data_IF_511483084904
#
_entry.id   IF_511483084904
#
_cell.length_a   1.000
_cell.length_b   1.000
_cell.length_c   1.000
_cell.angle_alpha   90.00
_cell.angle_beta   90.00
_cell.angle_gamma   90.00
#
_symmetry.space_group_name_H-M   'P 1'
#
loop_
_entity.id
_entity.type
_entity.pdbx_description
1 polymer ?
#
# COMPACT_ATOMS: atom_id res chain seq x y z
N UNK A 1 -7.49 31.07 22.55
CA UNK A 1 -8.62 31.12 21.48
C UNK A 1 -8.92 30.13 20.79
N UNK A 2 -8.86 29.12 20.73
CA UNK A 2 -8.93 27.77 19.68
C UNK A 2 -9.93 27.89 18.82
N UNK A 3 -9.44 28.52 17.59
CA UNK A 3 -9.98 28.04 16.64
C UNK A 3 -9.68 26.72 15.65
N UNK A 4 -10.07 25.35 16.14
CA UNK A 4 -10.57 24.26 16.06
C UNK A 4 -11.72 24.57 14.29
N UNK A 5 -11.56 24.96 13.71
CA UNK A 5 -12.26 24.77 12.31
C UNK A 5 -12.63 23.31 12.10
N UNK A 6 -13.51 22.74 12.66
CA UNK A 6 -14.18 21.56 12.13
C UNK A 6 -15.13 21.69 10.76
N UNK A 7 -14.13 21.41 9.40
CA UNK A 7 -14.79 21.49 8.28
C UNK A 7 -15.77 20.24 8.79
N UNK A 8 -16.65 20.14 7.79
CA UNK A 8 -18.23 19.85 7.87
C UNK A 8 -17.82 18.50 7.56
N UNK A 9 -18.51 17.53 8.14
CA UNK A 9 -18.53 15.87 8.04
C UNK A 9 -18.73 15.78 6.30
N UNK A 10 -19.36 16.00 5.74
CA UNK A 10 -19.43 16.47 4.52
C UNK A 10 -18.16 15.99 3.42
N UNK A 11 -17.43 16.61 3.80
CA UNK A 11 -15.68 16.66 2.20
C UNK A 11 -14.88 15.51 2.87
N UNK A 12 -15.06 15.19 4.42
CA UNK A 12 -14.03 14.26 4.30
C UNK A 12 -14.70 12.71 3.76
N UNK A 13 -13.58 12.00 2.80
CA UNK A 13 -13.95 10.57 2.58
C UNK A 13 -13.73 9.85 3.90
N UNK A 14 -14.67 8.23 3.59
CA UNK A 14 -14.70 7.35 4.46
C UNK A 14 -13.27 7.03 4.62
N UNK A 15 -12.67 7.37 4.33
CA UNK A 15 -11.19 7.10 4.14
C UNK A 15 -9.94 7.48 4.60
N UNK A 16 -10.44 9.10 4.52
CA UNK A 16 -9.50 9.74 5.45
C UNK A 16 -9.88 9.72 7.18
N UNK A 17 -11.51 9.66 7.13
CA UNK A 17 -11.80 9.51 8.52
C UNK A 17 -10.99 8.04 9.05
N UNK A 18 -10.70 7.20 8.19
CA UNK A 18 -10.46 5.73 8.98
C UNK A 18 -9.29 5.47 9.04
N UNK A 19 -8.75 6.79 8.66
CA UNK A 19 -7.01 6.27 8.57
C UNK A 19 -6.41 7.00 10.17
N UNK A 20 -5.82 5.96 10.50
CA UNK A 20 -4.97 6.22 12.23
C UNK A 20 -3.95 7.23 12.18
N UNK A 21 -4.49 8.17 13.04
CA UNK A 21 -4.01 9.78 12.88
C UNK A 21 -3.12 9.93 14.69
N UNK A 22 -2.55 8.91 15.38
CA UNK A 22 -1.48 8.86 16.17
C UNK A 22 -1.13 7.36 16.01
N UNK A 23 0.22 7.63 16.49
CA UNK A 23 0.94 6.19 16.55
C UNK A 23 -0.04 4.92 17.54
N UNK A 24 -0.86 5.21 18.68
CA UNK A 24 -1.15 4.08 19.15
C UNK A 24 -2.56 3.80 17.90
N UNK A 25 -3.63 4.40 17.74
CA UNK A 25 -3.93 4.01 16.48
C UNK A 25 -3.56 3.45 14.91
N UNK A 26 -2.46 2.99 15.04
CA UNK A 26 -1.76 2.35 14.03
C UNK A 26 -1.86 0.93 14.36
N UNK A 27 -1.97 0.01 14.83
CA UNK A 27 -1.99 -1.43 14.98
C UNK A 27 -1.00 -1.79 13.83
N UNK A 28 -0.19 -3.07 14.28
CA UNK A 28 1.03 -3.92 13.76
C UNK A 28 2.06 -2.79 13.46
N UNK A 29 3.16 -3.39 12.51
CA UNK A 29 3.98 -3.31 12.21
C UNK A 29 5.01 -3.11 12.95
N UNK A 30 5.01 -3.25 14.30
CA UNK A 30 5.73 -3.09 15.59
C UNK A 30 7.22 -2.41 15.51
N UNK A 31 8.08 -3.56 14.58
CA UNK A 31 9.39 -3.60 14.56
C UNK A 31 9.89 -1.91 13.50
N UNK A 32 8.57 -1.81 12.64
CA UNK A 32 8.73 -0.39 11.70
C UNK A 32 8.50 0.77 13.04
N UNK A 33 7.81 1.05 13.80
CA UNK A 33 6.70 1.77 14.47
C UNK A 33 7.98 2.23 15.55
N UNK A 34 8.95 1.25 16.25
CA UNK A 34 9.68 1.43 17.09
C UNK A 34 11.16 2.01 16.31
N UNK A 35 11.49 1.42 15.46
CA UNK A 35 12.40 2.15 14.41
C UNK A 35 11.81 3.95 14.29
N UNK A 36 11.04 3.89 13.68
CA UNK A 36 10.68 5.40 13.40
C UNK A 36 10.60 6.33 14.28
N UNK A 37 10.37 5.84 15.26
CA UNK A 37 10.11 6.52 16.46
C UNK A 37 11.38 6.77 16.94
N UNK A 38 12.29 6.17 17.04
CA UNK A 38 13.61 6.25 17.34
C UNK A 38 14.36 7.73 16.79
N UNK A 39 14.38 7.05 15.34
CA UNK A 39 14.73 8.33 14.20
C UNK A 39 13.93 9.20 14.40
N UNK A 40 12.97 10.12 14.60
CA UNK A 40 12.13 10.85 14.82
C UNK A 40 12.31 11.58 15.69
N UNK A 41 12.37 10.85 17.25
CA UNK A 41 12.86 11.54 18.51
C UNK A 41 14.25 12.16 18.16
N UNK A 42 15.06 11.29 17.81
CA UNK A 42 16.84 11.57 17.35
C UNK A 42 16.36 12.64 16.95
N UNK A 43 15.79 13.17 15.64
CA UNK A 43 16.26 14.01 13.94
C UNK A 43 15.71 15.34 15.49
N UNK A 44 14.54 15.08 16.20
CA UNK A 44 13.84 16.01 17.31
C UNK A 44 15.20 17.11 18.10
N UNK A 45 15.51 16.39 18.77
CA UNK A 45 16.40 16.22 20.13
C UNK A 45 17.69 17.34 19.41
N UNK A 46 18.26 16.67 17.88
CA UNK A 46 19.28 17.47 17.33
C UNK A 46 18.74 18.60 16.49
N UNK A 47 17.39 18.81 16.77
CA UNK A 47 16.90 20.23 16.02
C UNK A 47 17.19 20.23 14.12
N UNK A 48 17.32 18.81 13.75
CA UNK A 48 17.43 18.71 12.21
C UNK A 48 16.61 17.93 11.77
N UNK A 49 16.36 18.38 10.07
CA UNK A 49 15.26 17.87 9.27
C UNK A 49 16.03 15.83 9.78
N UNK A 50 14.71 15.40 9.78
CA UNK A 50 15.06 14.00 9.76
C UNK A 50 15.54 13.25 8.23
N UNK A 51 16.20 11.95 8.24
CA UNK A 51 16.82 11.34 7.26
C UNK A 51 15.75 11.39 5.97
N UNK A 52 16.40 11.37 4.88
CA UNK A 52 15.19 10.48 4.06
C UNK A 52 14.20 9.05 4.32
N UNK A 53 13.55 8.44 3.96
CA UNK A 53 13.11 7.90 4.37
C UNK A 53 12.32 6.62 3.48
N UNK A 54 12.06 5.55 3.13
CA UNK A 54 11.73 4.68 2.49
C UNK A 54 10.67 3.79 2.86
N UNK A 55 9.53 3.43 2.31
CA UNK A 55 8.61 2.73 2.53
C UNK A 55 8.31 1.50 1.52
N UNK A 56 8.05 0.66 1.53
CA UNK A 56 7.88 -0.39 0.39
C UNK A 56 7.40 -1.62 1.23
N UNK A 57 6.41 -2.39 0.18
CA UNK A 57 5.76 -3.50 0.59
C UNK A 57 4.14 -3.35 -0.21
N UNK A 58 3.67 -4.60 -0.09
CA UNK A 58 2.29 -4.43 -1.07
C UNK A 58 1.05 -3.46 -0.58
N UNK A 59 0.13 -3.30 -1.63
CA UNK A 59 -0.57 -2.38 -1.51
C UNK A 59 -1.55 -2.31 -0.61
N UNK A 60 -2.06 -1.29 0.23
CA UNK A 60 -2.80 -0.97 0.91
C UNK A 60 -2.52 -1.63 2.83
N UNK A 61 -1.12 -1.87 2.98
CA UNK A 61 -0.60 -2.03 4.18
C UNK A 61 0.22 -0.81 4.91
N UNK A 62 -0.32 0.59 4.45
CA UNK A 62 -0.48 1.80 5.26
C UNK A 62 0.78 2.51 5.03
N UNK A 63 1.65 2.44 4.19
CA UNK A 63 2.47 3.20 3.97
C UNK A 63 2.43 4.92 3.62
N UNK A 64 1.29 5.10 3.04
CA UNK A 64 0.80 6.41 3.31
C UNK A 64 0.25 7.22 4.25
N UNK A 65 -0.35 5.98 5.01
CA UNK A 65 -0.63 6.66 6.46
C UNK A 65 0.71 6.93 7.43
N UNK A 66 1.69 5.62 7.49
CA UNK A 66 3.26 6.03 7.79
C UNK A 66 3.41 7.57 7.37
N UNK A 67 3.06 7.86 6.61
CA UNK A 67 4.09 9.30 5.83
C UNK A 67 3.20 10.22 6.32
N UNK A 68 1.66 10.43 7.17
CA UNK A 68 1.52 11.28 8.13
C UNK A 68 1.52 11.13 9.23
N UNK A 69 1.74 10.14 9.66
CA UNK A 69 1.96 10.10 11.09
C UNK A 69 3.31 10.39 11.16
N UNK A 70 4.88 10.38 10.47
CA UNK A 70 5.82 11.08 10.01
C UNK A 70 5.82 11.96 10.37
N UNK A 71 5.14 13.39 9.41
CA UNK A 71 5.13 14.38 9.40
C UNK A 71 4.23 15.12 10.76
N UNK A 72 2.86 14.35 11.33
CA UNK A 72 2.88 14.56 12.12
C UNK A 72 4.00 14.79 13.56
N UNK A 73 4.53 13.72 13.50
CA UNK A 73 5.30 13.37 14.55
C UNK A 73 6.70 14.60 15.02
N UNK A 74 7.05 14.86 13.58
CA UNK A 74 7.83 16.10 13.14
C UNK A 74 7.29 17.10 13.76
N UNK A 75 5.72 17.40 13.65
CA UNK A 75 5.33 18.71 13.65
C UNK A 75 5.81 19.39 12.07
N UNK A 76 5.38 18.66 11.23
CA UNK A 76 5.72 19.15 9.48
C UNK A 76 4.67 19.43 8.92
N UNK A 77 4.34 19.84 8.04
CA UNK A 77 3.52 19.72 6.87
C UNK A 77 4.49 19.17 6.19
N UNK A 78 3.01 18.45 5.55
CA UNK A 78 3.25 17.39 4.39
C UNK A 78 2.95 17.63 2.88
N UNK A 79 3.53 17.82 1.96
CA UNK A 79 3.71 18.03 0.63
C UNK A 79 3.44 16.76 0.14
N UNK A 80 2.16 16.08 -0.85
CA UNK A 80 1.72 14.90 -1.31
C UNK A 80 1.79 14.87 -2.73
N UNK A 81 2.81 14.20 -3.27
CA UNK A 81 2.60 13.72 -4.69
C UNK A 81 3.12 12.31 -5.36
N UNK A 82 2.81 11.71 -6.47
CA UNK A 82 2.94 11.07 -6.84
C UNK A 82 4.32 10.83 -8.07
N UNK A 83 4.54 9.48 -7.97
CA UNK A 83 5.81 9.19 -9.04
C UNK A 83 4.98 9.26 -10.80
N UNK A 84 3.80 9.12 -10.81
CA UNK A 84 2.80 9.07 -11.75
C UNK A 84 2.72 10.68 -12.46
N UNK A 85 2.23 11.55 -11.13
CA UNK A 85 2.08 12.95 -11.40
C UNK A 85 3.71 13.93 -11.45
N UNK A 86 4.79 13.02 -11.76
CA UNK A 86 6.12 13.83 -12.00
C UNK A 86 6.56 13.36 -13.02
N UNK A 87 5.98 14.16 -14.27
CA UNK A 87 6.59 13.81 -15.70
C UNK A 87 7.62 14.44 -16.18
N UNK A 88 7.90 15.45 -15.45
CA UNK A 88 8.38 16.30 -16.44
C UNK A 88 9.46 16.88 -14.95
N UNK A 89 10.53 17.58 -15.24
CA UNK A 89 11.45 18.07 -14.58
C UNK A 89 10.66 19.49 -13.63
N UNK A 90 9.97 20.49 -14.38
CA UNK A 90 9.58 21.63 -14.21
C UNK A 90 8.18 21.16 -12.93
N UNK A 91 8.01 19.97 -12.84
CA UNK A 91 6.68 19.50 -11.93
C UNK A 91 7.26 19.06 -10.94
N UNK A 92 8.69 18.55 -10.39
CA UNK A 92 9.59 18.09 -9.58
C UNK A 92 10.27 19.40 -8.79
N UNK A 93 10.20 20.26 -10.13
CA UNK A 93 11.04 21.34 -9.55
C UNK A 93 9.71 22.87 -9.06
N UNK A 94 8.62 22.60 -9.45
CA UNK A 94 7.57 23.39 -8.65
C UNK A 94 7.24 22.71 -7.48
N UNK A 95 7.24 21.18 -7.41
CA UNK A 95 6.81 20.70 -5.70
C UNK A 95 8.16 20.78 -4.74
N UNK A 96 9.12 20.63 -5.33
CA UNK A 96 10.63 20.83 -4.13
C UNK A 96 11.10 22.94 -3.92
N UNK A 97 10.61 23.63 -4.84
CA UNK A 97 10.90 25.28 -4.45
C UNK A 97 9.45 25.80 -3.50
N UNK A 98 8.58 25.08 -3.52
CA UNK A 98 7.39 25.46 -2.65
C UNK A 98 7.74 24.38 -1.22
N UNK A 99 8.59 24.14 -0.98
CA UNK A 99 8.90 23.15 0.42
C UNK A 99 9.47 24.36 1.12
N UNK A 100 8.95 24.28 2.53
CA UNK A 100 9.31 25.26 3.53
C UNK A 100 10.22 24.32 4.56
N UNK A 101 11.32 25.13 5.68
CA UNK A 101 12.06 23.72 6.42
C UNK A 101 11.12 23.41 7.37
N UNK A 102 11.42 22.09 7.26
CA UNK A 102 11.39 21.32 8.08
C UNK A 102 9.84 20.56 7.46
N UNK A 103 9.46 20.60 6.58
CA UNK A 103 8.37 20.22 5.68
C UNK A 103 8.64 18.61 5.11
N UNK A 104 7.67 18.16 4.85
CA UNK A 104 7.88 16.43 4.35
C UNK A 104 7.30 16.50 3.30
N UNK A 105 8.48 15.91 2.00
CA UNK A 105 8.23 15.33 1.01
C UNK A 105 7.53 14.15 0.65
N UNK A 106 6.26 13.64 0.50
CA UNK A 106 5.80 12.02 0.35
C UNK A 106 5.48 12.00 -1.00
N UNK A 107 6.19 10.93 -1.73
CA UNK A 107 6.03 10.41 -3.33
C UNK A 107 5.28 9.15 -2.84
N UNK A 108 4.14 9.11 -3.48
CA UNK A 108 3.24 7.82 -3.36
C UNK A 108 4.26 7.12 -5.44
N UNK A 109 4.21 5.70 -5.21
CA UNK A 109 4.62 4.79 -6.38
C UNK A 109 5.76 5.27 -6.87
N UNK A 110 6.52 5.81 -6.18
CA UNK A 110 8.27 6.08 -6.46
C UNK A 110 8.63 5.57 -7.64
N UNK A 111 8.47 4.09 -7.47
CA UNK A 111 8.79 3.36 -8.25
C UNK A 111 8.78 3.93 -10.21
N UNK A 112 7.45 4.41 -10.47
CA UNK A 112 7.21 5.33 -11.34
C UNK A 112 7.76 6.44 -11.73
N UNK A 113 8.73 6.83 -10.99
CA UNK A 113 9.41 7.98 -11.26
C UNK A 113 10.71 7.79 -12.89
N UNK A 114 10.63 8.72 -13.93
CA UNK A 114 11.77 8.43 -14.71
C UNK A 114 12.93 8.86 -14.45
N UNK A 115 13.97 8.35 -15.08
CA UNK A 115 15.38 8.42 -14.24
C UNK A 115 15.69 10.34 -14.75
N UNK A 116 15.43 10.50 -15.40
CA UNK A 116 15.33 12.25 -15.14
C UNK A 116 14.95 12.73 -14.04
N UNK A 117 14.21 12.40 -13.33
CA UNK A 117 13.74 12.95 -12.47
C UNK A 117 14.44 12.20 -10.99
N UNK A 118 14.86 11.10 -11.11
CA UNK A 118 15.54 10.67 -10.14
C UNK A 118 16.72 11.14 -10.21
N UNK A 119 17.12 11.64 -11.17
CA UNK A 119 18.60 12.25 -11.26
C UNK A 119 18.40 13.83 -10.75
N UNK A 120 17.64 14.05 -10.93
CA UNK A 120 17.59 15.63 -10.09
C UNK A 120 16.98 15.82 -8.93
N UNK A 121 16.91 14.22 -8.21
CA UNK A 121 16.20 13.97 -6.74
C UNK A 121 17.74 14.13 -6.25
N UNK A 122 19.27 13.63 -6.53
CA UNK A 122 19.87 13.23 -5.83
C UNK A 122 20.55 14.11 -5.34
N UNK A 123 20.81 15.31 -6.24
CA UNK A 123 21.47 16.72 -5.82
C UNK A 123 20.08 17.45 -4.64
N UNK A 124 19.19 16.91 -4.49
CA UNK A 124 18.05 17.87 -3.73
C UNK A 124 18.06 16.94 -2.27
N UNK A 125 18.30 15.72 -2.20
CA UNK A 125 18.32 15.02 -1.00
C UNK A 125 19.63 14.83 0.00
N UNK A 126 20.98 15.26 -1.26
CA UNK A 126 21.99 15.06 -0.44
C UNK A 126 22.84 16.34 -0.05
N UNK A 127 22.49 17.12 -1.46
CA UNK A 127 23.12 18.77 -0.71
C UNK A 127 22.04 19.83 -0.56
N UNK A 128 20.62 19.52 -0.81
CA UNK A 128 20.13 20.49 -0.93
C UNK A 128 19.95 21.11 -2.14
N UNK A 129 20.31 21.30 -3.18
CA UNK A 129 20.07 22.08 -4.34
C UNK A 129 19.42 21.13 -5.87
N UNK A 130 18.72 22.08 -6.15
CA UNK A 130 18.23 21.67 -7.56
C UNK A 130 18.81 22.83 -8.00
N UNK A 131 18.98 21.51 -9.51
CA UNK A 131 19.87 22.05 -11.07
C UNK A 131 18.88 22.00 -12.03
N UNK A 132 18.91 23.22 -12.25
CA UNK A 132 18.29 23.30 -13.24
C UNK A 132 18.45 24.14 -14.75
N UNK A 133 18.38 23.23 -16.24
CA UNK A 133 18.57 23.41 -17.40
C UNK A 133 17.93 24.96 -17.68
N UNK A 134 18.38 26.42 -17.95
CA UNK A 134 17.63 27.49 -18.25
C UNK A 134 18.38 27.92 -19.37
N UNK A 135 17.40 27.90 -21.06
CA UNK A 135 17.73 28.39 -22.02
C UNK A 135 17.75 26.83 -22.96
N UNK A 136 18.47 27.17 -24.05
CA UNK A 136 18.67 26.03 -25.30
C UNK A 136 19.53 26.64 -25.90
N UNK A 137 20.20 25.30 -26.69
CA UNK A 137 21.61 25.26 -27.54
C UNK A 137 22.76 26.03 -26.23
N UNK A 138 24.08 26.24 -26.83
CA UNK A 138 25.03 26.87 -26.75
C UNK A 138 25.01 28.00 -25.71
N UNK A 139 23.44 28.51 -25.62
CA UNK A 139 23.16 29.70 -24.36
C UNK A 139 22.48 28.97 -23.25
N UNK A 140 22.15 28.09 -22.79
CA UNK A 140 21.70 26.94 -21.83
C UNK A 140 23.30 27.43 -20.69
N UNK A 141 22.23 27.51 -19.52
CA UNK A 141 22.71 27.70 -18.34
C UNK A 141 22.36 27.26 -17.18
N UNK A 142 23.11 26.36 -16.27
CA UNK A 142 22.80 25.97 -15.49
C UNK A 142 22.21 26.95 -14.19
N UNK A 143 21.20 26.94 -13.72
CA UNK A 143 20.95 27.83 -12.64
C UNK A 143 20.89 26.59 -11.44
N UNK A 144 21.79 27.03 -10.27
CA UNK A 144 21.49 26.36 -8.71
C UNK A 144 20.49 26.88 -7.92
N UNK A 145 19.31 26.06 -7.24
CA UNK A 145 18.66 26.86 -6.50
C UNK A 145 18.73 26.02 -5.00
N UNK A 146 19.31 26.91 -4.13
CA UNK A 146 19.20 26.35 -2.91
C UNK A 146 17.52 25.72 -2.19
N UNK A 147 17.81 24.48 -1.48
CA UNK A 147 16.66 24.13 -1.19
C UNK A 147 16.17 23.99 0.55
N UNK A 148 15.25 24.38 1.17
CA UNK A 148 15.36 24.40 2.30
C UNK A 148 15.47 22.65 3.01
N UNK A 149 15.59 23.10 4.14
CA UNK A 149 16.00 21.19 4.84
C UNK A 149 14.47 20.95 4.53
N UNK A 150 14.44 19.27 4.15
CA UNK A 150 12.90 18.67 4.18
C UNK A 150 13.34 17.39 3.99
N UNK A 151 12.35 16.51 4.58
CA UNK A 151 12.60 15.21 4.49
C UNK A 151 11.87 14.45 3.62
N UNK A 152 12.35 13.60 2.70
CA UNK A 152 12.00 12.58 1.36
C UNK A 152 11.20 11.63 2.22
N UNK A 153 9.99 11.26 2.01
CA UNK A 153 9.45 10.03 2.50
C UNK A 153 8.95 9.34 1.01
N UNK A 154 9.63 8.34 0.36
CA UNK A 154 9.16 7.66 -0.75
C UNK A 154 8.32 6.36 -0.16
N UNK A 155 7.12 5.68 -1.24
CA UNK A 155 6.60 4.85 -1.08
C UNK A 155 6.60 3.82 -1.84
N UNK A 156 6.63 2.47 -2.25
CA UNK A 156 6.83 1.22 -3.47
C UNK A 156 6.46 0.41 -2.78
N UNK A 157 5.70 0.22 -3.80
CA UNK A 157 5.07 -1.37 -3.91
C UNK A 157 6.43 -2.13 -4.66
N UNK A 158 7.31 -1.42 -5.07
CA UNK A 158 7.87 -2.69 -6.14
C UNK A 158 9.57 -1.63 -6.11
N UNK A 159 10.31 -1.84 -4.88
CA UNK A 159 11.66 -1.22 -4.65
C UNK A 159 12.73 -2.22 -5.14
N UNK A 160 12.59 -2.42 -5.98
CA UNK A 160 13.74 -3.47 -6.73
C UNK A 160 13.61 -2.47 -8.56
N UNK A 161 12.70 -2.20 -8.45
CA UNK A 161 12.38 -0.90 -9.91
C UNK A 161 13.04 0.25 -9.56
N UNK A 162 13.09 0.92 -8.08
CA UNK A 162 13.93 1.81 -7.52
C UNK A 162 15.33 1.62 -8.20
N UNK A 163 16.19 3.16 -8.93
CA UNK A 163 17.71 3.01 -8.91
C UNK A 163 18.22 2.74 -7.80
N UNK A 164 19.55 1.83 -7.97
CA UNK A 164 20.22 1.51 -6.68
C UNK A 164 21.05 3.24 -6.13
N UNK A 165 21.24 4.13 -7.19
CA UNK A 165 21.59 5.02 -6.78
C UNK A 165 20.53 6.42 -5.79
N UNK A 166 19.55 5.70 -6.46
CA UNK A 166 18.07 6.87 -5.09
C UNK A 166 17.83 5.88 -4.09
N UNK A 167 17.96 4.57 -4.08
CA UNK A 167 18.02 3.98 -2.70
C UNK A 167 19.04 3.96 -1.23
N UNK A 168 20.50 4.09 -2.29
CA UNK A 168 21.55 4.20 -1.14
C UNK A 168 21.48 5.77 -0.48
N UNK A 169 20.39 6.55 -1.16
CA UNK A 169 20.02 8.13 -0.34
C UNK A 169 19.16 8.12 0.28
N UNK A 170 18.38 6.97 0.77
CA UNK A 170 17.57 6.97 2.09
C UNK A 170 18.38 6.55 3.33
N UNK A 171 18.14 7.06 4.20
CA UNK A 171 18.97 6.84 5.44
C UNK A 171 18.52 5.67 6.10
N UNK A 172 16.74 5.39 6.04
CA UNK A 172 16.66 4.26 6.50
C UNK A 172 15.46 3.74 5.50
N UNK A 173 15.29 2.46 5.53
CA UNK A 173 14.01 1.72 4.38
C UNK A 173 13.01 0.75 5.39
N UNK A 174 12.29 0.89 4.88
CA UNK A 174 11.04 0.12 6.10
C UNK A 174 10.03 -0.84 5.37
N UNK A 175 10.22 -2.22 5.34
CA UNK A 175 9.26 -3.14 5.06
C UNK A 175 8.07 -3.32 5.53
N UNK A 176 6.94 -3.08 4.68
CA UNK A 176 5.79 -3.18 5.29
C UNK A 176 5.41 -4.89 4.84
N UNK A 177 4.71 -5.56 6.15
CA UNK A 177 4.92 -7.14 5.43
C UNK A 177 3.43 -7.35 6.06
N UNK A 178 2.57 -7.99 5.33
CA UNK A 178 1.09 -8.74 5.81
C UNK A 178 0.56 -8.33 7.28
N UNK A 179 -0.39 -8.45 7.75
CA UNK A 179 -0.95 -7.93 8.50
C UNK A 179 -1.06 -9.46 9.30
N UNK A 180 -1.05 -9.95 10.32
CA UNK A 180 -1.68 -10.83 11.13
C UNK A 180 -3.40 -10.71 11.52
N UNK A 181 -4.13 -11.66 10.94
CA UNK A 181 -5.63 -11.47 11.45
C UNK A 181 -5.90 -10.96 13.08
N UNK A 182 -5.36 -11.26 13.77
CA UNK A 182 -5.46 -10.39 15.55
C UNK A 182 -5.55 -8.92 15.11
N UNK A 183 -4.44 -8.40 14.49
CA UNK A 183 -4.52 -7.30 14.06
C UNK A 183 -5.74 -6.36 13.20
N UNK A 184 -5.99 -6.90 12.51
CA UNK A 184 -6.88 -7.02 11.24
C UNK A 184 -7.89 -6.40 11.95
N UNK A 185 -8.55 -7.52 13.04
CA UNK A 185 -9.82 -7.92 13.93
C UNK A 185 -9.29 -6.69 14.67
N UNK A 186 -8.92 -6.03 14.92
CA UNK A 186 -8.33 -4.73 15.95
C UNK A 186 -8.62 -4.01 14.79
N UNK A 187 -7.80 -3.64 14.00
CA UNK A 187 -8.17 -2.71 12.91
C UNK A 187 -9.61 -1.96 12.31
N UNK A 188 -10.67 -3.56 12.35
CA UNK A 188 -11.60 -3.89 11.95
C UNK A 188 -13.05 -3.02 13.01
N UNK A 189 -11.97 -3.75 13.98
CA UNK A 189 -13.25 -3.17 15.24
C UNK A 189 -13.36 -1.49 15.73
N UNK A 190 -11.95 -1.09 15.33
CA UNK A 190 -11.50 0.20 15.55
C UNK A 190 -12.28 1.18 14.30
N UNK A 191 -12.18 0.54 13.30
CA UNK A 191 -13.38 1.28 12.09
C UNK A 191 -14.71 0.96 12.18
N UNK A 192 -15.09 0.25 12.64
CA UNK A 192 -16.28 0.26 13.20
C UNK A 192 -16.63 1.17 14.28
N UNK A 193 -16.16 1.36 14.94
CA UNK A 193 -16.48 2.22 16.10
C UNK A 193 -16.07 3.36 15.86
N UNK A 194 -15.36 3.96 14.90
CA UNK A 194 -15.75 5.47 14.83
C UNK A 194 -16.57 5.53 13.32
N UNK A 195 -17.14 4.52 12.63
CA UNK A 195 -18.18 4.43 12.05
C UNK A 195 -19.70 4.18 12.46
N UNK A 196 -19.83 4.31 13.90
CA UNK A 196 -20.53 3.95 14.73
C UNK A 196 -21.86 2.96 14.71
N UNK A 197 -20.94 1.82 14.05
CA UNK A 197 -21.53 0.12 13.91
C UNK A 197 -21.31 -0.41 14.96
N UNK A 198 -22.84 -1.28 15.28
CA UNK A 198 -22.81 -2.50 16.14
C UNK A 198 -22.46 -4.10 15.23
N UNK A 199 -21.27 -4.17 15.46
CA UNK A 199 -20.98 -5.27 14.85
C UNK A 199 -20.79 -6.58 16.07
N UNK A 200 -20.86 -7.92 15.44
CA UNK A 200 -20.82 -8.47 16.40
C UNK A 200 -19.30 -9.02 16.38
N UNK A 201 -17.98 -9.90 17.39
CA UNK A 201 -17.24 -10.33 17.18
C UNK A 201 -17.14 -11.43 16.08
N UNK A 202 -17.79 -12.23 15.71
CA UNK A 202 -17.98 -13.33 14.81
C UNK A 202 -17.65 -12.51 13.36
N UNK A 203 -18.67 -11.44 13.07
CA UNK A 203 -18.45 -10.59 11.54
C UNK A 203 -17.47 -9.78 11.45
N UNK A 204 -16.71 -9.23 12.83
CA UNK A 204 -15.30 -9.25 12.65
C UNK A 204 -14.58 -9.87 12.40
N UNK A 205 -14.25 -11.14 12.86
CA UNK A 205 -13.28 -12.29 12.17
C UNK A 205 -13.30 -12.63 10.80
N UNK A 206 -14.48 -12.32 10.71
CA UNK A 206 -15.19 -12.95 9.40
C UNK A 206 -14.37 -11.95 8.16
N UNK A 207 -14.98 -10.46 8.34
CA UNK A 207 -14.43 -9.37 7.35
C UNK A 207 -12.67 -9.47 7.65
N UNK A 208 -11.89 -10.23 8.80
CA UNK A 208 -10.50 -9.45 8.92
C UNK A 208 -9.83 -10.99 7.95
N UNK A 209 -10.27 -12.00 7.97
CA UNK A 209 -10.44 -13.52 7.41
C UNK A 209 -10.68 -13.48 5.70
N UNK A 210 -11.39 -12.38 5.71
CA UNK A 210 -11.74 -11.89 4.38
C UNK A 210 -10.91 -10.92 3.43
N UNK A 211 -10.00 -10.58 4.62
CA UNK A 211 -9.20 -8.57 3.83
C UNK A 211 -7.93 -8.71 3.43
N UNK A 212 -7.30 -10.16 2.96
CA UNK A 212 -6.66 -10.63 2.18
C UNK A 212 -5.01 -10.15 2.74
N UNK A 213 -5.16 -9.88 4.49
CA UNK A 213 -4.00 -9.39 5.52
C UNK A 213 -3.81 -7.97 5.28
N UNK A 214 -4.74 -7.34 4.61
CA UNK A 214 -4.80 -5.91 4.38
C UNK A 214 -5.36 -5.00 4.93
N UNK A 215 -5.17 -3.61 5.73
CA UNK A 215 -6.09 -3.26 6.44
C UNK A 215 -7.17 -1.82 5.25
N UNK A 216 -6.59 -2.12 3.91
CA UNK A 216 -7.54 -1.05 2.97
C UNK A 216 -8.44 -1.98 2.42
N UNK A 217 -8.33 -3.58 2.49
CA UNK A 217 -9.16 -4.48 1.73
C UNK A 217 -9.74 -4.85 3.07
N UNK A 218 -9.71 -4.63 4.12
CA UNK A 218 -10.67 -4.91 5.66
C UNK A 218 -11.79 -3.41 5.66
N UNK A 219 -10.66 -2.29 5.10
CA UNK A 219 -11.86 -1.30 5.80
C UNK A 219 -12.90 -1.14 4.33
N UNK A 220 -12.55 -1.33 3.40
CA UNK A 220 -13.46 -1.54 1.67
C UNK A 220 -14.34 -2.38 1.75
N UNK A 221 -13.83 -4.40 2.90
CA UNK A 221 -15.40 -4.95 3.30
C UNK A 221 -16.17 -4.61 3.95
N UNK A 222 -15.49 -3.93 5.47
CA UNK A 222 -16.22 -3.55 6.25
C UNK A 222 -17.45 -2.18 5.31
N UNK A 223 -17.50 -0.89 4.88
CA UNK A 223 -18.05 -0.53 3.97
C UNK A 223 -18.77 -0.99 3.45
N UNK A 224 -18.56 -2.03 2.66
CA UNK A 224 -19.88 -2.78 1.96
C UNK A 224 -21.07 -3.65 3.19
N UNK A 225 -20.40 -4.22 4.29
CA UNK A 225 -20.85 -4.96 4.99
C UNK A 225 -22.12 -4.12 5.69
N UNK A 226 -21.85 -2.11 6.02
CA UNK A 226 -22.43 -1.35 6.55
C UNK A 226 -23.91 -1.21 5.66
N UNK A 227 -23.39 -1.05 4.35
CA UNK A 227 -23.98 -0.68 2.46
C UNK A 227 -25.17 -1.60 3.27
N UNK A 228 -24.78 -3.13 3.00
CA UNK A 228 -25.65 -4.17 3.46
C UNK A 228 -26.67 -4.34 4.17
N UNK A 229 -25.83 -3.13 5.93
CA UNK A 229 -27.04 -3.68 7.00
C UNK A 229 -27.67 -2.58 7.20
N UNK A 230 -27.42 -0.95 6.37
CA UNK A 230 -28.17 -0.41 6.07
C UNK A 230 -29.37 -0.31 5.20
N UNK A 231 -29.45 -0.95 4.14
CA UNK A 231 -30.39 -1.49 3.30
C UNK A 231 -31.57 -2.76 4.00
N UNK A 232 -30.73 -3.42 4.31
CA UNK A 232 -31.32 -4.46 4.98
C UNK A 232 -31.93 -4.28 6.23
N UNK A 233 -31.91 -3.12 6.62
CA UNK A 233 -32.80 -2.77 7.68
C UNK A 233 -32.30 -3.12 9.08
N UNK A 234 -30.92 -4.18 9.01
CA UNK A 234 -30.29 -4.84 10.00
C UNK A 234 -30.14 -3.96 11.31
N UNK A 235 -30.03 -4.20 12.29
CA UNK A 235 -30.02 -3.70 13.81
C UNK A 235 -28.58 -3.70 14.07
N UNK A 236 -28.20 -4.49 14.18
CA UNK A 236 -26.87 -5.21 13.86
C UNK A 236 -26.21 -5.54 13.00
N UNK A 237 -24.95 -5.80 12.60
CA UNK A 237 -24.14 -6.73 11.95
C UNK A 237 -23.56 -7.79 12.71
N UNK A 238 -24.25 -9.16 12.35
CA UNK A 238 -23.68 -10.27 12.96
C UNK A 238 -23.06 -11.01 11.66
N UNK A 239 -22.96 -12.40 11.84
CA UNK A 239 -22.13 -13.37 10.98
C UNK A 239 -23.25 -13.20 9.47
N UNK A 240 -24.48 -13.38 9.33
CA UNK A 240 -25.42 -13.55 8.65
C UNK A 240 -25.53 -12.42 7.91
N UNK A 241 -25.62 -11.38 7.95
CA UNK A 241 -25.13 -9.95 7.42
C UNK A 241 -23.75 -10.31 6.80
N UNK A 242 -22.73 -10.43 7.31
CA UNK A 242 -21.01 -10.48 6.65
C UNK A 242 -21.46 -11.37 5.90
N UNK A 243 -21.85 -13.23 6.24
CA UNK A 243 -21.76 -14.01 5.21
C UNK A 243 -22.73 -13.03 3.43
N UNK A 244 -23.71 -12.76 3.80
CA UNK A 244 -24.37 -12.20 2.56
C UNK A 244 -23.42 -11.08 2.10
N UNK A 245 -23.11 -10.04 2.85
CA UNK A 245 -22.81 -9.28 2.05
C UNK A 245 -21.13 -10.03 1.25
N UNK A 246 -20.52 -10.93 1.58
CA UNK A 246 -19.34 -11.39 1.03
C UNK A 246 -19.81 -12.13 -0.22
N UNK A 247 -20.38 -12.88 0.08
CA UNK A 247 -21.15 -13.79 -0.89
C UNK A 247 -21.71 -12.59 -2.20
N UNK A 248 -22.35 -11.61 -1.91
CA UNK A 248 -22.96 -10.52 -2.70
C UNK A 248 -21.60 -9.68 -3.39
N UNK A 249 -20.46 -9.90 -2.80
CA UNK A 249 -19.02 -9.26 -3.10
C UNK A 249 -18.39 -10.44 -3.77
N UNK A 250 -18.65 -11.69 -3.85
CA UNK A 250 -18.09 -13.05 -4.13
C UNK A 250 -16.92 -13.11 -3.96
N UNK A 251 -16.73 -12.86 -2.87
CA UNK A 251 -15.35 -12.77 -1.82
C UNK A 251 -15.50 -14.47 -1.49
N UNK A 252 -15.06 -15.06 -0.91
CA UNK A 252 -14.83 -16.07 -0.17
C UNK A 252 -13.87 -16.28 1.38
N UNK A 253 -14.22 -16.99 1.70
CA UNK A 253 -13.47 -17.07 3.39
C UNK A 253 -11.84 -16.86 3.42
N UNK A 254 -11.35 -17.04 2.41
CA UNK A 254 -9.77 -16.77 2.54
C UNK A 254 -9.98 -14.85 1.17
N UNK A 255 -10.44 -14.84 1.41
CA UNK A 255 -10.36 -12.96 0.50
C UNK A 255 -10.36 -13.71 -0.87
N UNK A 256 -10.43 -14.56 -1.72
CA UNK A 256 -10.45 -14.69 -3.10
C UNK A 256 -11.40 -14.19 -3.70
N UNK A 257 -11.27 -13.40 -4.83
CA UNK A 257 -11.97 -12.24 -5.23
C UNK A 257 -12.29 -13.54 -6.61
N UNK A 258 -13.47 -13.14 -7.35
CA UNK A 258 -13.52 -13.83 -9.00
C UNK A 258 -12.22 -14.43 -10.10
N UNK A 259 -11.72 -13.07 -9.68
CA UNK A 259 -9.84 -13.18 -10.46
C UNK A 259 -9.06 -13.90 -10.01
N UNK A 260 -9.32 -14.84 -8.54
CA UNK A 260 -7.84 -15.09 -7.84
C UNK A 260 -8.66 -16.68 -8.35
N UNK A 261 -9.64 -16.60 -8.06
CA UNK A 261 -10.24 -18.18 -8.12
C UNK A 261 -9.90 -18.41 -9.87
N UNK A 262 -10.35 -17.75 -10.83
CA UNK A 262 -10.32 -18.57 -11.99
C UNK A 262 -8.78 -18.53 -12.50
N UNK A 263 -7.76 -17.28 -11.81
CA UNK A 263 -6.52 -17.92 -12.21
C UNK A 263 -5.86 -19.52 -11.96
N UNK A 264 -6.21 -19.57 -10.67
CA UNK A 264 -6.22 -20.81 -10.39
C UNK A 264 -6.47 -22.06 -10.95
N UNK A 265 -8.20 -21.89 -11.15
CA UNK A 265 -9.01 -22.67 -12.09
C UNK A 265 -7.94 -22.74 -13.20
N UNK A 266 -7.57 -21.51 -13.83
CA UNK A 266 -6.79 -21.82 -15.17
C UNK A 266 -5.64 -22.60 -15.08
N UNK A 267 -4.85 -22.65 -14.07
CA UNK A 267 -3.69 -23.08 -14.57
C UNK A 267 -3.71 -24.74 -13.89
N UNK A 268 -4.92 -25.14 -13.34
CA UNK A 268 -5.28 -26.42 -12.98
C UNK A 268 -5.58 -27.19 -14.04
N UNK A 269 -6.73 -25.95 -14.29
CA UNK A 269 -7.77 -27.06 -15.93
C UNK A 269 -7.31 -27.19 -16.86
N UNK A 270 -6.38 -25.91 -17.30
CA UNK A 270 -6.10 -25.71 -18.81
C UNK A 270 -4.36 -26.38 -19.16
N UNK A 271 -3.99 -26.08 -17.85
CA UNK A 271 -2.44 -26.17 -17.61
C UNK A 271 -2.31 -27.28 -16.82
N UNK A 272 -2.98 -28.01 -16.69
CA UNK A 272 -2.67 -29.46 -15.23
C UNK A 272 -2.02 -29.28 -14.32
N UNK A 273 -2.24 -27.97 -13.59
CA UNK A 273 -1.68 -27.65 -12.34
C UNK A 273 -0.66 -26.97 -12.90
N UNK A 274 0.33 -26.75 -13.84
CA UNK A 274 1.65 -25.81 -14.17
C UNK A 274 2.40 -26.74 -14.26
N UNK A 275 3.70 -26.19 -14.42
CA UNK A 275 4.25 -24.71 -14.47
C UNK A 275 3.58 -23.75 -15.90
N UNK A 276 3.30 -23.32 -15.67
CA UNK A 276 2.38 -22.00 -16.67
C UNK A 276 3.11 -20.55 -16.56
N UNK A 277 4.03 -19.93 -17.66
CA UNK A 277 4.52 -18.73 -17.78
C UNK A 277 3.42 -17.51 -17.63
N UNK A 278 3.69 -16.41 -16.75
CA UNK A 278 3.15 -15.31 -17.11
C UNK A 278 2.16 -14.69 -17.97
N UNK A 279 2.76 -14.76 -19.01
CA UNK A 279 2.53 -14.25 -20.18
C UNK A 279 1.61 -15.15 -20.84
N UNK A 280 1.58 -16.28 -21.27
CA UNK A 280 0.80 -17.43 -21.07
C UNK A 280 -0.63 -17.67 -20.38
N UNK A 281 -0.53 -17.40 -18.83
CA UNK A 281 -1.12 -17.60 -18.01
C UNK A 281 -2.36 -16.00 -18.21
N UNK A 282 -1.72 -14.86 -18.61
CA UNK A 282 -2.06 -13.51 -18.91
C UNK A 282 -3.07 -13.53 -20.26
N UNK A 283 -2.79 -14.33 -20.97
CA UNK A 283 -3.58 -14.46 -22.63
C UNK A 283 -4.34 -15.26 -22.64
N UNK A 284 -4.58 -16.38 -21.82
CA UNK A 284 -5.84 -17.37 -20.87
C UNK A 284 -6.86 -16.81 -20.46
N UNK A 285 -6.45 -16.35 -19.34
CA UNK A 285 -7.32 -15.42 -18.87
C UNK A 285 -7.48 -14.02 -19.56
N UNK A 286 -7.35 -13.44 -20.66
CA UNK A 286 -7.52 -12.01 -21.28
C UNK A 286 -7.43 -11.23 -20.04
N UNK A 287 -6.25 -11.23 -19.77
CA UNK A 287 -5.55 -9.95 -18.48
C UNK A 287 -4.22 -9.77 -18.65
N UNK A 288 -3.96 -8.42 -18.31
CA UNK A 288 -2.37 -8.28 -18.30
C UNK A 288 -1.33 -8.62 -17.61
N UNK A 289 -0.36 -9.05 -18.23
CA UNK A 289 0.47 -9.68 -17.01
C UNK A 289 0.84 -8.79 -16.17
N UNK A 290 1.09 -7.46 -15.95
CA UNK A 290 1.22 -7.00 -14.64
C UNK A 290 0.22 -7.23 -13.68
N UNK A 291 -0.82 -7.56 -14.17
CA UNK A 291 -2.02 -7.85 -13.29
C UNK A 291 -1.91 -8.98 -12.29
N UNK A 292 -1.15 -10.35 -13.37
CA UNK A 292 -1.24 -11.57 -12.64
C UNK A 292 0.25 -11.36 -11.24
N UNK A 293 1.28 -10.73 -12.29
CA UNK A 293 2.56 -10.42 -11.27
C UNK A 293 2.04 -9.46 -10.09
N UNK A 294 1.73 -8.83 -9.96
CA UNK A 294 1.72 -7.44 -9.11
C UNK A 294 0.14 -7.65 -7.99
N UNK A 295 -1.07 -8.10 -8.54
CA UNK A 295 -2.17 -7.83 -7.70
C UNK A 295 -2.55 -9.35 -7.67
N UNK A 296 -2.47 -10.65 -8.35
CA UNK A 296 -2.95 -11.47 -8.12
C UNK A 296 -1.80 -12.53 -7.24
N UNK A 297 -0.86 -12.59 -7.87
CA UNK A 297 0.37 -13.83 -7.64
C UNK A 297 0.41 -13.25 -6.24
N UNK A 298 1.04 -11.87 -4.97
CA UNK A 298 1.83 -11.97 -4.36
C UNK A 298 0.71 -12.40 -3.26
N UNK A 299 -0.58 -12.46 -3.12
CA UNK A 299 -1.75 -12.69 -2.51
C UNK A 299 -1.78 -14.50 -2.18
N UNK A 300 -1.69 -15.01 -3.29
CA UNK A 300 -2.04 -16.07 -3.79
C UNK A 300 -0.53 -17.02 -3.07
N UNK A 301 0.31 -16.73 -3.39
CA UNK A 301 1.87 -17.14 -3.12
C UNK A 301 1.66 -16.75 -1.15
N UNK A 302 1.19 -16.10 -0.60
CA UNK A 302 1.47 -15.43 0.58
C UNK A 302 0.45 -16.55 1.45
N UNK A 303 -0.54 -16.98 1.09
CA UNK A 303 -1.34 -17.80 1.71
C UNK A 303 -1.20 -19.34 1.40
N UNK A 304 -0.03 -19.73 0.21
CA UNK A 304 0.22 -20.81 -0.54
C UNK A 304 -0.84 -21.62 -1.67
N UNK A 305 -1.57 -20.95 -1.96
CA UNK A 305 -2.02 -21.82 -3.18
C UNK A 305 -1.26 -21.59 -4.37
N UNK A 306 -0.70 -21.09 -4.45
CA UNK A 306 0.54 -20.31 -5.74
C UNK A 306 2.17 -20.75 -5.44
N UNK A 307 2.76 -21.82 -6.11
CA UNK A 307 3.82 -21.33 -6.20
C UNK A 307 4.65 -20.92 -7.68
N UNK A 308 5.63 -20.10 -7.12
CA UNK A 308 6.32 -19.87 -8.76
C UNK A 308 7.94 -20.81 -8.90
N UNK A 309 8.05 -21.08 -10.10
CA UNK A 309 9.26 -22.24 -9.74
C UNK A 309 10.01 -21.02 -11.09
N UNK A 310 11.17 -21.51 -11.53
CA UNK A 310 12.05 -20.85 -12.94
C UNK A 310 10.96 -21.49 -14.10
N UNK A 311 10.43 -22.54 -14.31
CA UNK A 311 9.76 -22.90 -15.22
C UNK A 311 8.67 -21.99 -15.00
N UNK A 312 8.35 -22.07 -14.51
CA UNK A 312 6.43 -20.92 -13.95
C UNK A 312 5.56 -21.03 -12.90
N UNK A 313 4.50 -20.78 -13.34
CA UNK A 313 3.23 -20.84 -11.93
C UNK A 313 3.10 -22.49 -11.65
N UNK A 314 2.64 -22.76 -10.65
CA UNK A 314 1.84 -23.98 -10.41
C UNK A 314 1.00 -23.70 -9.10
N UNK A 315 -0.42 -24.37 -9.52
CA UNK A 315 -1.24 -24.14 -8.16
C UNK A 315 -0.66 -25.29 -7.48
N UNK A 316 -0.73 -25.42 -5.89
CA UNK A 316 -0.45 -26.30 -4.79
C UNK A 316 -1.57 -27.04 -4.84
N UNK A 317 -1.29 -28.38 -3.88
CA UNK A 317 -1.69 -29.19 -3.70
C UNK A 317 -3.23 -28.27 -2.41
N UNK A 318 -2.77 -27.39 -1.99
CA UNK A 318 -4.24 -26.56 -0.78
C UNK A 318 -4.72 -25.37 -1.91
N UNK A 319 -4.19 -25.43 -3.35
CA UNK A 319 -5.83 -24.54 -4.47
C UNK A 319 -6.67 -25.55 -4.92
N UNK A 320 -6.01 -27.05 -4.72
CA UNK A 320 -7.29 -27.92 -5.09
C UNK A 320 -7.90 -28.55 -4.14
N UNK A 321 -7.60 -28.12 -2.67
CA UNK A 321 -8.24 -28.52 -1.65
C UNK A 321 -8.98 -27.63 -1.58
N UNK A 322 -8.77 -26.38 -1.86
CA UNK A 322 -9.58 -24.86 -1.75
C UNK A 322 -10.80 -24.66 -2.77
N UNK A 323 -10.37 -24.88 -3.61
CA UNK A 323 -11.34 -25.09 -5.19
C UNK A 323 -12.50 -26.45 -5.08
N UNK A 324 -12.19 -27.17 -4.14
CA UNK A 324 -13.02 -28.26 -4.04
C UNK A 324 -13.00 -29.37 -5.89
N UNK A 325 -11.16 -29.45 -6.00
CA UNK A 325 -10.83 -29.71 -7.14
C UNK A 325 -9.82 -31.10 -6.70
N UNK A 326 -10.29 -32.58 -6.96
CA UNK A 326 -9.24 -33.35 -6.35
C UNK A 326 -7.60 -33.30 -7.31
N UNK A 327 -6.76 -33.14 -5.84
CA UNK A 327 -5.58 -33.58 -6.61
C UNK A 327 -4.92 -34.66 -7.32
N UNK A 328 -4.24 -34.25 -8.40
CA UNK A 328 -4.23 -35.41 -9.27
C UNK A 328 -3.16 -36.29 -8.65
N UNK A 329 -3.42 -37.53 -8.23
CA UNK A 329 -2.31 -38.72 -7.76
C UNK A 329 -0.58 -38.77 -8.70
N UNK A 330 0.18 -38.31 -8.18
CA UNK A 330 1.33 -38.69 -8.10
C UNK A 330 1.79 -39.81 -8.57
N UNK A 331 1.17 -40.09 -9.92
CA UNK A 331 1.78 -41.08 -10.79
C UNK A 331 3.59 -41.16 -10.76
N UNK A 332 4.19 -42.02 -9.82
CA UNK A 332 5.48 -42.34 -9.92
C UNK A 332 6.07 -42.68 -11.32
N UNK A 333 6.48 -41.54 -11.42
CA UNK A 333 7.66 -41.76 -12.91
C UNK A 333 8.91 -42.08 -12.82
#
# INVERSE_FOLDING_TARGET
MDIKEKLPLEDQTIDSLLRPISWDDYVGQEKVKTNLKIILEAAKLRQEACDHLLFYGQAGLGKTTLAHLVAKQLGANIKITSGPALEKMSDLAAVLTNLEKGDVLFIDEAHRLNKSIEEVLYPAMEARKLHLMVGKGPAARMLSLDLPPFTLVAATTRANLLSGPLRSRFGASFKLDYYENPDIEEIVKRSAKLLKLKISPEAIRMVAAASRFTPRVANRILKRVRDYAEVSAAKQIDEAVATKTLEMLEVDKLGLEPHDRRLLETIIKKFKGGPVGAATLAAALNDDRGNIEDIYEPYLMSIGLLARTPAGRMATEAAYEHLGIPFPDKKLI
#
